data_IF_920985955785
#
_entry.id   IF_920985955785
#
_cell.length_a   1.000
_cell.length_b   1.000
_cell.length_c   1.000
_cell.angle_alpha   90.00
_cell.angle_beta   90.00
_cell.angle_gamma   90.00
#
_symmetry.space_group_name_H-M   'P 1'
#
loop_
_entity.id
_entity.type
_entity.pdbx_description
1 polymer ?
#
# COMPACT_ATOMS: atom_id res chain seq x y z
N UNK A 1 15.55 -3.45 1.80
CA UNK A 1 14.56 -3.11 2.30
C UNK A 1 13.97 -2.31 1.32
N UNK A 2 12.85 -2.64 0.64
CA UNK A 2 12.75 -1.86 -0.77
C UNK A 2 12.09 -0.37 -0.24
N UNK A 3 12.41 0.76 -1.17
CA UNK A 3 12.27 1.91 -0.68
C UNK A 3 10.56 2.27 -0.66
N UNK A 4 9.68 2.51 0.03
CA UNK A 4 8.28 2.70 -0.49
C UNK A 4 7.86 4.42 -0.39
N UNK A 5 9.09 4.97 -0.79
CA UNK A 5 8.93 6.57 -1.03
C UNK A 5 8.29 6.93 -2.18
N UNK A 6 8.86 5.83 -3.01
CA UNK A 6 7.93 5.83 -4.74
C UNK A 6 6.86 5.50 -4.84
N UNK A 7 6.04 4.72 -4.32
CA UNK A 7 4.87 4.07 -4.08
C UNK A 7 3.98 5.59 -3.25
N UNK A 8 4.84 5.67 -1.84
CA UNK A 8 3.89 6.79 -1.43
C UNK A 8 3.54 8.32 -2.25
N UNK A 9 4.68 8.77 -2.65
CA UNK A 9 4.64 9.71 -3.59
C UNK A 9 3.90 9.52 -5.59
N UNK A 10 3.26 8.32 -5.45
CA UNK A 10 2.45 7.87 -6.65
C UNK A 10 1.09 8.18 -5.95
N UNK A 11 1.04 7.66 -4.53
CA UNK A 11 -0.14 7.69 -3.84
C UNK A 11 -0.62 8.79 -3.55
N UNK A 12 0.34 9.64 -3.70
CA UNK A 12 -0.05 11.29 -3.26
C UNK A 12 -0.35 11.88 -3.87
N UNK A 13 -0.23 11.77 -5.46
CA UNK A 13 -0.71 12.65 -6.69
C UNK A 13 -2.42 11.88 -6.76
N UNK A 14 -2.47 10.95 -6.43
CA UNK A 14 -3.73 10.31 -6.52
C UNK A 14 -5.28 11.04 -5.79
N UNK A 15 -6.41 11.80 -6.81
CA UNK A 15 -7.32 12.21 -6.22
C UNK A 15 -8.55 11.02 -5.94
N UNK A 16 -8.38 9.42 -6.41
CA UNK A 16 -9.66 8.94 -6.52
C UNK A 16 -9.58 8.17 -5.06
N UNK A 17 -10.92 8.20 -4.35
CA UNK A 17 -11.27 7.58 -3.12
C UNK A 17 -10.84 6.18 -3.42
N UNK A 18 -10.28 5.25 -3.75
CA UNK A 18 -10.21 4.09 -4.16
C UNK A 18 -9.58 3.62 -5.66
N UNK A 19 -8.68 3.20 -5.25
CA UNK A 19 -7.50 2.21 -6.74
C UNK A 19 -6.74 1.47 -6.28
N UNK A 20 -6.69 0.59 -7.24
CA UNK A 20 -6.31 -0.66 -6.75
C UNK A 20 -4.90 -1.17 -8.03
N UNK A 21 -3.78 -1.09 -7.16
CA UNK A 21 -2.22 -1.82 -8.16
C UNK A 21 -2.01 -3.41 -7.90
N UNK A 22 -1.59 -3.71 -9.26
CA UNK A 22 -1.68 -5.42 -9.52
C UNK A 22 0.22 -4.88 -8.64
N UNK A 23 0.90 -6.10 -8.46
CA UNK A 23 1.58 -6.57 -7.53
C UNK A 23 2.84 -6.00 -8.80
N UNK A 24 2.87 -6.47 -9.42
CA UNK A 24 4.09 -5.65 -10.54
C UNK A 24 4.29 -4.64 -11.05
N UNK A 25 2.97 -3.88 -11.05
CA UNK A 25 2.90 -2.39 -10.88
C UNK A 25 3.61 -1.92 -9.94
N UNK A 26 3.10 -2.03 -8.68
CA UNK A 26 4.03 -1.99 -7.38
C UNK A 26 5.49 -2.13 -7.06
N UNK A 27 5.99 -3.04 -8.11
CA UNK A 27 7.33 -3.67 -8.17
C UNK A 27 7.82 -2.54 -8.79
N UNK A 28 7.61 -1.97 -10.33
CA UNK A 28 7.68 -1.48 -11.35
C UNK A 28 8.03 -0.02 -10.47
N UNK A 29 6.91 0.54 -9.50
CA UNK A 29 7.24 1.97 -9.03
C UNK A 29 8.19 1.86 -7.91
N UNK A 30 8.36 1.26 -6.72
CA UNK A 30 9.40 1.01 -6.04
C UNK A 30 10.71 0.83 -7.04
N UNK A 31 11.13 0.16 -7.82
CA UNK A 31 12.29 0.09 -8.82
C UNK A 31 12.85 -1.74 -7.90
N UNK A 32 11.81 -2.12 -7.32
CA UNK A 32 12.33 -3.52 -6.95
C UNK A 32 11.37 -4.93 -6.66
N UNK A 33 11.67 -6.07 -6.52
CA UNK A 33 10.89 -7.01 -6.18
C UNK A 33 10.25 -6.67 -4.43
N UNK A 34 8.88 -7.17 -4.65
CA UNK A 34 8.11 -7.31 -3.28
C UNK A 34 8.69 -8.10 -2.60
N UNK A 35 8.69 -8.45 -1.45
CA UNK A 35 9.21 -9.69 -0.78
C UNK A 35 8.08 -10.35 -0.47
N UNK A 36 8.44 -11.97 -0.57
CA UNK A 36 7.34 -12.75 -0.22
C UNK A 36 6.11 -12.75 0.72
N UNK A 37 6.51 -12.16 1.45
CA UNK A 37 5.87 -11.68 2.83
C UNK A 37 4.36 -11.10 1.93
N UNK A 38 4.57 -10.32 1.56
CA UNK A 38 3.52 -9.03 0.53
C UNK A 38 2.61 -10.14 -0.07
N UNK A 39 2.47 -11.21 -0.23
CA UNK A 39 1.26 -12.31 -0.75
C UNK A 39 0.41 -12.39 0.34
N UNK A 40 0.96 -12.30 1.80
CA UNK A 40 -0.09 -12.01 3.12
C UNK A 40 -0.87 -10.97 2.80
N UNK A 41 -1.92 -11.08 3.24
CA UNK A 41 -2.88 -9.85 3.72
C UNK A 41 -2.61 -8.82 5.03
N UNK A 42 -2.05 -9.60 5.75
CA UNK A 42 -1.89 -9.06 6.83
C UNK A 42 -0.63 -8.50 7.11
N UNK A 43 0.29 -8.14 5.48
CA UNK A 43 1.44 -7.58 5.10
C UNK A 43 0.95 -5.94 4.83
N UNK A 44 -0.12 -6.13 4.13
CA UNK A 44 -1.04 -5.00 3.80
C UNK A 44 -1.93 -3.65 4.91
N UNK A 45 -2.16 -4.83 5.36
CA UNK A 45 -3.66 -4.58 6.11
C UNK A 45 -3.41 -3.60 7.16
N UNK A 46 -2.83 -2.21 7.29
CA UNK A 46 -2.55 -1.30 8.44
C UNK A 46 -3.95 -1.58 9.78
N UNK A 47 -5.29 -1.42 9.23
CA UNK A 47 -6.11 -1.47 10.39
C UNK A 47 -6.26 -3.06 11.33
N UNK A 48 -5.69 -4.00 11.34
CA UNK A 48 -5.87 -5.15 11.93
C UNK A 48 -4.59 -5.10 12.95
N UNK A 49 -3.39 -4.77 12.77
CA UNK A 49 -2.12 -4.60 13.39
C UNK A 49 -1.49 -3.27 13.19
N UNK A 50 -2.39 -2.42 14.27
CA UNK A 50 -1.77 -1.02 13.91
C UNK A 50 0.14 -0.62 14.62
N UNK A 51 -0.08 -1.90 15.11
CA UNK A 51 1.32 -1.92 16.46
C UNK A 51 2.32 -2.23 15.73
N UNK A 52 2.43 -3.06 14.34
CA UNK A 52 3.85 -3.07 13.42
C UNK A 52 3.57 -2.03 12.38
N UNK A 53 4.70 -1.23 12.92
CA UNK A 53 5.56 -0.45 11.74
C UNK A 53 5.98 -1.42 10.48
N UNK A 54 5.49 -1.14 9.20
CA UNK A 54 5.60 -2.07 8.71
C UNK A 54 6.19 -0.65 7.73
N UNK A 55 7.75 -0.31 6.33
CA UNK A 55 7.49 0.85 5.96
C UNK A 55 7.04 0.65 5.05
N UNK A 56 5.88 -0.08 4.18
CA UNK A 56 5.13 -0.66 3.42
C UNK A 56 3.70 0.59 3.75
N UNK A 57 3.19 0.13 4.98
CA UNK A 57 2.10 0.50 5.77
C UNK A 57 2.06 2.00 6.03
N UNK A 58 3.41 2.63 6.14
CA UNK A 58 3.72 3.92 6.60
C UNK A 58 3.62 4.74 5.46
N UNK A 59 4.33 4.29 4.68
CA UNK A 59 4.24 4.89 2.96
C UNK A 59 2.84 4.89 2.69
N UNK A 60 2.04 4.07 2.70
CA UNK A 60 0.43 4.32 2.62
C UNK A 60 -0.74 4.99 3.09
N UNK A 61 0.10 5.28 4.53
CA UNK A 61 -0.74 5.64 5.53
C UNK A 61 -0.04 7.25 5.34
N UNK A 62 1.32 7.98 4.91
CA UNK A 62 1.99 9.01 4.83
C UNK A 62 1.10 9.63 3.62
N UNK A 63 0.71 8.35 2.60
CA UNK A 63 0.09 9.21 1.46
C UNK A 63 -1.40 9.46 2.12
N UNK A 64 -1.86 9.01 2.91
CA UNK A 64 -3.37 9.43 2.94
C UNK A 64 -4.14 8.24 2.93
N UNK A 65 -3.35 6.90 2.35
CA UNK A 65 -4.62 5.90 2.39
C UNK A 65 -4.45 4.63 3.13
N UNK A 66 -5.35 3.51 3.16
CA UNK A 66 -5.11 2.49 3.52
C UNK A 66 -4.90 1.47 2.71
N UNK A 67 -4.09 0.55 2.93
CA UNK A 67 -3.99 -0.51 1.75
C UNK A 67 -4.68 -1.78 2.68
N UNK A 68 -5.03 -2.47 1.85
CA UNK A 68 -5.29 -3.94 1.65
C UNK A 68 -5.61 -4.86 -0.13
N UNK A 69 -5.07 -6.33 0.55
CA UNK A 69 -5.01 -6.84 -0.08
C UNK A 69 -6.13 -7.63 -0.98
N UNK A 70 -6.11 -7.59 -2.13
CA UNK A 70 -7.37 -8.27 -3.16
C UNK A 70 -7.19 -9.85 -2.66
N UNK A 71 -8.47 -10.22 -2.45
CA UNK A 71 -8.99 -11.64 -2.40
C UNK A 71 -8.46 -12.77 -3.71
N UNK A 72 -8.69 -11.84 -5.22
CA UNK A 72 -8.29 -12.66 -5.82
C UNK A 72 -6.62 -12.65 -5.69
N UNK A 73 -5.96 -12.21 -5.13
CA UNK A 73 -4.35 -12.33 -5.06
C UNK A 73 -3.48 -12.10 -5.73
N UNK A 74 -4.35 -10.77 -7.17
CA UNK A 74 -3.56 -9.73 -8.04
C UNK A 74 -2.85 -8.69 -7.39
N UNK A 75 -3.09 -8.33 -6.59
CA UNK A 75 -3.15 -6.26 -6.02
C UNK A 75 -3.50 -6.18 -4.97
N UNK A 76 -3.40 -4.95 -4.96
CA UNK A 76 -3.55 -4.22 -3.34
C UNK A 76 -4.64 -3.33 -3.96
N UNK A 77 -5.29 -3.16 -2.97
CA UNK A 77 -6.58 -1.97 -2.86
C UNK A 77 -5.92 -1.07 -1.88
N UNK A 78 -6.11 0.30 -2.73
CA UNK A 78 -5.51 1.92 -1.64
C UNK A 78 -6.93 2.52 -1.38
N UNK A 79 -7.59 2.42 -0.02
CA UNK A 79 -8.35 3.53 -0.18
C UNK A 79 -8.03 4.46 0.81
N UNK A 80 -8.35 6.06 0.01
CA UNK A 80 -8.36 6.85 1.04
C UNK A 80 -8.75 7.28 2.57
N UNK A 81 -7.93 7.20 3.21
CA UNK A 81 -8.53 7.29 4.82
C UNK A 81 -9.47 9.03 4.33
N UNK A 82 -10.90 8.95 4.91
CA UNK A 82 -11.41 10.17 4.96
C UNK A 82 -11.25 11.01 6.08
N UNK A 83 -10.48 12.11 5.38
CA UNK A 83 -10.31 13.30 6.47
C UNK A 83 -11.31 13.79 7.15
N UNK A 84 -11.49 13.11 8.34
CA UNK A 84 -12.07 13.93 9.61
C UNK A 84 -12.03 15.46 8.78
N UNK A 85 -12.80 16.24 8.42
CA UNK A 85 -13.30 17.49 8.63
C UNK A 85 -13.18 17.89 10.26
#
# INVERSE_FOLDING_TARGET
MPDYDALRDYLKRQTLPELTLSFEAIEELIGDSLPRAAQRASWWDSLRSPQEKMPQREACLDAGYVATRMPDGKGVRFRRLKQKM
#
